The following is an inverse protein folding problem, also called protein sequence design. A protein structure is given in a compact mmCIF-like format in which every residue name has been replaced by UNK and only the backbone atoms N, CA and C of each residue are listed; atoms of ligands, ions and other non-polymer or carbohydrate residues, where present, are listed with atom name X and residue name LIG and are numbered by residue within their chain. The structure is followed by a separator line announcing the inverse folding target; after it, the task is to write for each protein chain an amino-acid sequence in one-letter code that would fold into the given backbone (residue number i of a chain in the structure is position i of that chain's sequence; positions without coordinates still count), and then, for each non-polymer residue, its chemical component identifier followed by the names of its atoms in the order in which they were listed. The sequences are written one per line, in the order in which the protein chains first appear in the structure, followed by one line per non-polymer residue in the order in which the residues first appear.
data_IF_489282121031
#
_entry.id   IF_489282121031
#
_cell.length_a   1.000
_cell.length_b   1.000
_cell.length_c   1.000
_cell.angle_alpha   90.00
_cell.angle_beta   90.00
_cell.angle_gamma   90.00
#
_symmetry.space_group_name_H-M   'P 1'
#
loop_
_entity.id
_entity.type
_entity.pdbx_description
1 polymer ?
#
# COMPACT_ATOMS: atom_id res chain seq x y z
N UNK A 1 -3.12 19.01 -58.74
CA UNK A 1 -2.65 18.95 -57.62
C UNK A 1 -3.37 19.65 -56.07
N UNK A 2 -5.02 19.99 -56.13
CA UNK A 2 -5.72 20.47 -55.19
C UNK A 2 -6.20 18.57 -54.15
N UNK A 3 -6.10 17.84 -55.13
CA UNK A 3 -6.99 16.77 -54.42
C UNK A 3 -6.15 15.57 -53.30
N UNK A 4 -4.27 15.53 -53.67
CA UNK A 4 -4.17 15.01 -52.31
C UNK A 4 -3.78 15.30 -50.82
N UNK A 5 -3.79 16.71 -50.88
CA UNK A 5 -3.32 17.57 -49.98
C UNK A 5 -4.66 17.41 -48.91
N UNK A 6 -6.04 17.63 -49.17
CA UNK A 6 -7.02 17.41 -48.64
C UNK A 6 -7.33 15.97 -48.51
N UNK A 7 -7.17 15.34 -48.65
CA UNK A 7 -7.40 13.64 -48.36
C UNK A 7 -6.86 13.57 -47.51
N UNK A 8 -5.48 13.92 -47.37
CA UNK A 8 -4.82 13.53 -46.24
C UNK A 8 -4.75 14.40 -45.07
N UNK A 9 -5.83 15.81 -44.55
CA UNK A 9 -5.82 16.19 -43.67
C UNK A 9 -7.73 15.53 -43.52
N UNK A 10 -8.30 15.23 -44.58
CA UNK A 10 -9.65 14.29 -43.89
C UNK A 10 -9.33 13.48 -42.91
N UNK A 11 -7.86 12.40 -43.78
CA UNK A 11 -7.38 11.05 -42.83
C UNK A 11 -7.15 11.18 -41.40
N UNK A 12 -6.18 12.56 -41.36
CA UNK A 12 -6.00 13.02 -40.15
C UNK A 12 -6.97 13.64 -39.31
N UNK A 13 -8.01 14.46 -39.64
CA UNK A 13 -9.07 14.46 -38.97
C UNK A 13 -9.98 13.02 -38.11
N UNK A 14 -10.15 12.12 -39.36
CA UNK A 14 -10.87 11.32 -38.91
C UNK A 14 -9.94 10.08 -37.86
N UNK A 15 -8.53 10.51 -37.46
CA UNK A 15 -7.96 9.51 -36.74
C UNK A 15 -8.06 10.34 -35.22
N UNK A 16 -8.43 11.59 -35.28
CA UNK A 16 -8.18 12.57 -34.01
C UNK A 16 -9.12 12.25 -33.86
N UNK A 17 -10.81 12.31 -34.23
CA UNK A 17 -11.77 12.17 -33.46
C UNK A 17 -12.14 10.38 -33.03
N UNK A 18 -11.55 9.19 -33.48
CA UNK A 18 -11.44 7.49 -33.08
C UNK A 18 -10.41 8.00 -32.40
N UNK A 19 -9.35 8.43 -31.96
CA UNK A 19 -8.58 8.67 -31.03
C UNK A 19 -9.40 9.20 -29.84
N UNK A 20 -10.34 10.08 -29.65
CA UNK A 20 -10.51 11.52 -28.73
C UNK A 20 -12.21 10.18 -28.81
N UNK A 21 -12.95 9.79 -29.02
CA UNK A 21 -13.55 8.47 -28.43
C UNK A 21 -13.16 7.35 -28.01
N UNK A 22 -11.72 7.00 -28.06
CA UNK A 22 -11.08 5.53 -27.96
C UNK A 22 -10.86 6.32 -26.27
N UNK A 23 -9.91 7.23 -26.28
CA UNK A 23 -9.87 8.23 -24.76
C UNK A 23 -11.04 7.87 -24.06
N UNK A 24 -12.31 8.89 -24.87
CA UNK A 24 -13.72 8.85 -23.85
C UNK A 24 -14.32 7.16 -23.52
N UNK A 25 -13.74 6.45 -23.97
CA UNK A 25 -14.71 5.17 -23.74
C UNK A 25 -13.31 4.66 -22.64
N UNK A 26 -12.20 4.91 -22.76
CA UNK A 26 -11.47 4.11 -21.58
C UNK A 26 -11.53 4.79 -20.09
N UNK A 27 -11.47 6.02 -20.41
CA UNK A 27 -12.51 7.03 -19.23
C UNK A 27 -13.40 6.53 -18.32
N UNK A 28 -14.52 5.83 -19.23
CA UNK A 28 -15.62 5.11 -18.42
C UNK A 28 -15.31 3.82 -17.44
N UNK A 29 -16.50 3.65 -16.56
CA UNK A 29 -16.22 2.67 -15.50
C UNK A 29 -16.44 1.17 -16.52
N UNK A 30 -15.19 0.11 -16.50
CA UNK A 30 -14.95 -1.06 -17.30
C UNK A 30 -16.06 -1.96 -16.80
N UNK A 31 -16.80 -1.82 -15.72
CA UNK A 31 -17.57 -2.73 -15.38
C UNK A 31 -19.38 -2.33 -16.18
N UNK A 32 -19.24 -1.68 -17.14
CA UNK A 32 -20.08 -0.97 -17.10
C UNK A 32 -20.26 -0.97 -19.20
N UNK A 33 -19.33 -1.35 -19.54
CA UNK A 33 -18.77 -1.64 -21.01
C UNK A 33 -18.71 -2.70 -21.51
N UNK A 34 -18.94 -2.83 -23.00
CA UNK A 34 -18.60 -4.53 -23.18
C UNK A 34 -17.47 -4.29 -23.61
N UNK A 35 -16.74 -5.76 -22.80
CA UNK A 35 -14.86 -5.76 -23.08
C UNK A 35 -14.73 -5.79 -24.57
N UNK A 36 -15.56 -5.90 -25.69
CA UNK A 36 -15.09 -5.59 -27.07
C UNK A 36 -14.97 -4.05 -27.31
N UNK A 37 -15.92 -3.33 -26.63
CA UNK A 37 -15.55 -2.05 -27.04
C UNK A 37 -14.38 -1.35 -26.49
N UNK A 38 -14.05 -1.64 -25.40
CA UNK A 38 -12.90 -1.38 -24.91
C UNK A 38 -11.52 -1.79 -25.46
N UNK A 39 -11.58 -3.17 -26.03
CA UNK A 39 -10.18 -3.46 -26.57
C UNK A 39 -9.72 -2.96 -27.73
N UNK A 40 -11.26 -2.80 -28.85
CA UNK A 40 -11.27 -1.54 -29.52
C UNK A 40 -10.57 -0.54 -29.28
N UNK A 41 -11.04 0.59 -27.81
CA UNK A 41 -10.37 1.33 -27.81
C UNK A 41 -8.88 1.02 -27.01
N UNK A 42 -8.60 0.64 -26.78
CA UNK A 42 -6.88 -0.04 -26.25
C UNK A 42 -5.92 -0.01 -27.59
N UNK A 43 -6.88 -0.57 -28.56
CA UNK A 43 -5.98 -0.53 -30.06
C UNK A 43 -5.95 0.31 -30.67
N UNK A 44 -7.53 1.41 -30.48
CA UNK A 44 -7.04 2.08 -31.34
C UNK A 44 -5.85 3.44 -31.09
N UNK A 45 -5.85 3.55 -29.56
CA UNK A 45 -5.13 3.97 -29.03
C UNK A 45 -3.51 3.59 -29.26
N UNK A 46 -3.29 2.40 -29.04
CA UNK A 46 -1.98 1.79 -29.51
C UNK A 46 -1.54 2.29 -31.03
N UNK A 47 -2.20 2.03 -31.83
CA UNK A 47 -1.65 2.20 -33.24
C UNK A 47 -1.86 3.75 -33.69
N UNK A 48 -2.09 4.30 -33.17
CA UNK A 48 -2.23 5.30 -33.06
C UNK A 48 -1.17 6.87 -32.18
N UNK A 49 -0.42 6.10 -31.13
CA UNK A 49 -0.01 6.64 -30.44
C UNK A 49 1.91 6.57 -30.79
N UNK A 50 2.60 7.31 -30.96
CA UNK A 50 4.18 7.92 -31.23
C UNK A 50 4.90 6.65 -30.62
N UNK A 51 4.30 6.26 -29.16
CA UNK A 51 5.26 5.22 -28.86
C UNK A 51 4.34 4.15 -28.23
N UNK A 52 4.66 2.84 -28.91
CA UNK A 52 3.44 1.22 -28.36
C UNK A 52 3.40 1.06 -27.39
N UNK A 53 2.19 0.72 -26.52
CA UNK A 53 2.06 0.82 -25.21
C UNK A 53 2.70 -0.66 -24.84
N UNK A 54 3.58 -0.11 -23.49
CA UNK A 54 3.89 -1.58 -23.34
C UNK A 54 2.75 -2.79 -22.96
N UNK A 55 2.96 -3.84 -22.60
CA UNK A 55 1.71 -5.32 -22.54
C UNK A 55 0.86 -5.13 -20.68
N UNK A 56 1.86 -4.19 -20.20
CA UNK A 56 1.57 -3.97 -18.71
C UNK A 56 0.64 -2.62 -19.21
N UNK A 57 1.06 -2.03 -19.65
CA UNK A 57 -0.28 -0.89 -19.99
C UNK A 57 -1.26 -1.28 -20.96
N UNK A 58 -0.83 -2.01 -21.83
CA UNK A 58 -2.76 -2.43 -22.50
C UNK A 58 -3.31 -3.27 -21.58
N UNK A 59 -2.86 -4.49 -20.55
CA UNK A 59 -3.35 -5.19 -19.65
C UNK A 59 -4.12 -4.13 -18.38
N UNK A 60 -3.42 -3.28 -18.34
CA UNK A 60 -3.76 -1.88 -17.43
C UNK A 60 -5.53 -0.91 -17.88
N UNK A 61 -5.05 -0.75 -19.34
CA UNK A 61 -6.60 -0.15 -19.92
C UNK A 61 -7.32 -1.28 -19.67
N UNK A 62 -7.57 -2.06 -20.69
CA UNK A 62 -8.01 -3.20 -20.43
C UNK A 62 -8.84 -3.14 -19.16
N UNK A 63 -7.93 -3.74 -17.92
CA UNK A 63 -8.75 -3.42 -16.54
C UNK A 63 -9.55 -2.30 -16.35
N UNK A 64 -9.01 -1.35 -16.46
CA UNK A 64 -9.30 0.26 -16.00
C UNK A 64 -8.26 0.59 -14.60
N UNK A 65 -7.35 0.13 -14.67
CA UNK A 65 -6.45 -0.33 -13.88
C UNK A 65 -5.19 1.22 -14.17
N UNK A 66 -5.46 2.29 -14.19
CA UNK A 66 -4.56 3.25 -14.38
C UNK A 66 -2.96 3.23 -13.82
N UNK A 67 -2.15 2.86 -14.37
CA UNK A 67 -1.32 2.57 -13.68
C UNK A 67 -0.41 3.64 -12.82
N UNK A 68 -0.06 3.53 -11.19
CA UNK A 68 0.09 4.04 -9.95
C UNK A 68 1.09 5.00 -10.11
N UNK A 69 1.16 6.07 -9.49
CA UNK A 69 2.22 6.57 -8.85
C UNK A 69 3.41 5.79 -8.53
N UNK A 70 4.82 6.16 -9.11
CA UNK A 70 6.26 5.35 -9.01
C UNK A 70 6.28 5.93 -7.43
N UNK A 71 6.32 5.21 -6.42
CA UNK A 71 6.13 6.13 -5.19
C UNK A 71 7.85 5.65 -4.41
N UNK A 72 8.25 6.56 -4.17
CA UNK A 72 9.86 5.76 -3.82
C UNK A 72 10.26 5.17 -2.81
N UNK A 73 10.79 4.47 -2.64
CA UNK A 73 11.27 3.31 -1.43
C UNK A 73 11.51 3.90 -0.11
N UNK A 74 11.43 3.74 1.34
CA UNK A 74 11.98 4.15 2.07
C UNK A 74 13.25 4.40 2.61
N UNK A 75 13.88 5.32 2.94
CA UNK A 75 15.22 5.21 3.30
C UNK A 75 15.60 4.25 4.18
N UNK A 76 16.81 3.29 3.45
CA UNK A 76 16.84 2.19 4.20
C UNK A 76 17.52 2.40 5.72
N UNK A 77 18.13 2.70 6.17
CA UNK A 77 18.36 3.41 7.69
C UNK A 77 17.45 3.82 8.30
N UNK A 78 16.31 4.12 8.06
CA UNK A 78 15.54 4.20 8.55
C UNK A 78 14.23 3.01 8.80
N UNK A 79 14.30 2.28 7.67
CA UNK A 79 13.72 0.81 8.32
C UNK A 79 14.25 -0.35 9.38
N UNK A 80 15.13 0.34 10.01
CA UNK A 80 15.84 -0.40 11.41
C UNK A 80 15.16 -0.55 12.40
N UNK A 81 14.58 -1.55 12.78
CA UNK A 81 13.56 -2.39 13.95
C UNK A 81 14.67 -1.59 15.26
N UNK A 82 13.49 -1.47 16.16
CA UNK A 82 14.23 -1.21 17.74
C UNK A 82 15.04 -2.48 18.12
N UNK A 83 15.67 -2.05 18.82
CA UNK A 83 16.59 -3.26 19.19
C UNK A 83 15.59 -3.90 20.41
N UNK A 84 15.28 -4.94 21.33
CA UNK A 84 14.54 -5.23 22.62
C UNK A 84 15.96 -4.44 23.90
N UNK A 85 14.99 -4.27 24.34
CA UNK A 85 15.51 -3.43 25.87
C UNK A 85 15.88 -4.28 26.51
N UNK A 86 17.33 -4.59 27.12
CA UNK A 86 17.11 -5.80 28.37
C UNK A 86 17.25 -4.57 30.08
N UNK A 87 17.60 -3.13 29.89
CA UNK A 87 17.55 -2.78 31.10
C UNK A 87 17.11 -3.75 32.79
N UNK A 88 15.32 -3.59 32.40
CA UNK A 88 14.11 -4.40 33.43
C UNK A 88 15.23 -5.85 33.82
N UNK A 89 15.99 -6.67 32.86
CA UNK A 89 16.17 -7.78 33.01
C UNK A 89 17.63 -7.18 34.03
N UNK A 90 18.38 -7.10 33.83
CA UNK A 90 20.00 -6.43 34.07
C UNK A 90 19.55 -5.76 35.59
N UNK A 91 18.55 -5.08 35.57
CA UNK A 91 18.39 -4.13 37.25
C UNK A 91 18.14 -5.44 37.94
N UNK A 92 16.99 -6.15 37.84
CA UNK A 92 16.92 -7.40 38.59
C UNK A 92 18.23 -7.99 38.94
N UNK A 93 18.55 -8.46 37.84
CA UNK A 93 20.37 -9.20 38.92
C UNK A 93 20.71 -8.29 38.99
N UNK A 94 20.73 -7.36 39.14
CA UNK A 94 21.58 -6.29 39.84
C UNK A 94 20.81 -6.42 41.47
N UNK A 95 19.69 -6.27 41.87
CA UNK A 95 19.81 -6.12 42.52
C UNK A 95 19.68 -7.49 43.51
N UNK A 96 19.22 -8.83 42.69
CA UNK A 96 19.27 -9.78 42.99
C UNK A 96 21.14 -9.81 43.46
N UNK A 97 21.72 -9.55 43.02
CA UNK A 97 23.11 -9.38 43.28
C UNK A 97 23.68 -8.85 44.36
N UNK A 98 22.87 -7.60 44.55
CA UNK A 98 23.44 -6.64 45.78
C UNK A 98 23.08 -7.22 47.23
N UNK A 99 22.33 -8.36 47.38
CA UNK A 99 22.01 -8.99 48.79
C UNK A 99 23.53 -9.74 49.22
N UNK A 100 24.03 -10.36 47.85
CA UNK A 100 25.51 -11.64 48.23
C UNK A 100 26.59 -10.93 48.17
N UNK A 101 27.00 -9.75 47.48
CA UNK A 101 28.05 -9.14 47.05
C UNK A 101 28.63 -7.88 48.14
N UNK A 102 29.82 -8.53 47.99
CA UNK A 102 30.82 -7.82 48.66
C UNK A 102 30.74 -6.03 48.02
N UNK A 103 31.14 -5.09 48.70
CA UNK A 103 31.40 -3.55 48.09
C UNK A 103 32.15 -3.06 47.19
N UNK A 104 33.11 -3.91 46.59
CA UNK A 104 34.14 -3.75 45.22
C UNK A 104 33.43 -4.64 44.23
N UNK A 105 32.67 -6.22 44.30
CA UNK A 105 32.06 -6.50 43.43
C UNK A 105 30.58 -5.53 42.91
N UNK A 106 30.06 -5.31 43.77
CA UNK A 106 28.47 -4.66 43.74
C UNK A 106 29.15 -3.17 42.85
N UNK A 107 30.25 -2.47 43.22
CA UNK A 107 30.42 -1.19 42.62
C UNK A 107 31.01 -1.49 40.94
N UNK A 108 31.15 -2.58 40.65
CA UNK A 108 31.98 -2.75 39.29
C UNK A 108 30.80 -3.60 38.46
N UNK A 109 29.54 -4.33 38.92
CA UNK A 109 28.23 -4.92 38.50
C UNK A 109 27.27 -3.90 38.18
N UNK A 110 27.88 -2.39 39.43
CA UNK A 110 26.74 -1.27 38.94
C UNK A 110 27.27 -0.30 37.67
N UNK A 111 28.52 -0.48 37.52
CA UNK A 111 29.11 0.31 36.43
C UNK A 111 28.89 -0.42 35.12
N UNK A 112 29.05 -1.67 35.39
CA UNK A 112 28.19 -2.82 34.12
C UNK A 112 26.77 -2.37 33.63
N UNK A 113 26.36 -1.94 34.80
CA UNK A 113 24.82 -2.02 34.34
C UNK A 113 24.67 -0.45 33.65
N UNK A 114 25.10 0.16 34.61
CA UNK A 114 24.97 1.87 33.88
C UNK A 114 25.61 2.07 32.28
N UNK A 115 26.59 1.23 32.00
CA UNK A 115 26.64 1.22 30.88
C UNK A 115 26.24 0.51 29.81
N UNK A 116 25.02 -0.71 30.04
CA UNK A 116 23.70 -1.26 29.56
C UNK A 116 23.08 -0.23 29.18
N UNK A 117 22.42 0.63 30.33
CA UNK A 117 21.33 1.70 30.32
C UNK A 117 21.96 2.66 29.37
N UNK A 118 23.41 3.21 29.57
CA UNK A 118 23.67 4.39 28.34
C UNK A 118 23.77 3.78 27.21
N UNK A 119 23.79 2.92 26.77
CA UNK A 119 23.97 2.10 25.85
C UNK A 119 22.74 2.01 25.18
N UNK A 120 21.74 0.96 25.63
CA UNK A 120 20.44 1.30 25.02
C UNK A 120 19.86 2.69 25.19
N UNK A 121 20.16 3.51 26.19
CA UNK A 121 19.61 5.08 25.74
C UNK A 121 19.96 5.43 24.25
N UNK A 122 21.03 5.29 23.83
CA UNK A 122 21.57 5.99 22.45
C UNK A 122 20.87 4.73 21.66
N UNK A 123 20.96 3.54 22.35
CA UNK A 123 19.69 3.18 20.60
C UNK A 123 18.17 3.26 20.33
N UNK A 124 17.96 3.99 21.63
CA UNK A 124 16.29 4.00 21.50
C UNK A 124 16.30 5.24 20.38
N UNK A 125 17.37 6.26 20.96
CA UNK A 125 17.11 7.36 20.23
C UNK A 125 17.29 7.20 19.00
N UNK A 126 18.08 6.64 18.29
CA UNK A 126 18.46 6.52 17.08
C UNK A 126 17.28 5.49 16.52
N UNK A 127 16.01 4.71 17.07
CA UNK A 127 14.93 3.69 17.28
C UNK A 127 14.08 4.93 17.12
N UNK A 128 14.04 6.02 17.71
CA UNK A 128 13.06 7.11 17.32
C UNK A 128 13.15 8.34 16.79
N UNK A 129 14.46 8.38 16.02
CA UNK A 129 15.21 8.82 14.87
C UNK A 129 14.00 7.99 13.43
N UNK A 130 14.55 6.95 13.85
CA UNK A 130 14.29 6.12 12.57
C UNK A 130 12.85 6.02 12.28
N UNK A 131 11.86 6.05 13.58
CA UNK A 131 10.68 5.90 13.45
C UNK A 131 9.73 7.56 12.70
N UNK A 132 10.41 8.91 13.57
CA UNK A 132 10.28 9.74 12.89
C UNK A 132 10.58 9.42 11.05
N UNK A 133 11.54 9.26 10.70
CA UNK A 133 11.85 8.97 9.40
C UNK A 133 10.91 8.31 8.62
N UNK A 134 10.28 7.11 9.21
CA UNK A 134 9.56 6.42 8.64
C UNK A 134 7.96 6.37 8.17
N UNK A 135 7.68 7.56 9.66
CA UNK A 135 6.48 8.25 9.36
C UNK A 135 6.25 9.29 8.31
N UNK A 136 7.83 10.38 8.20
CA UNK A 136 7.48 11.00 7.28
C UNK A 136 7.30 10.79 5.95
N UNK A 137 8.27 9.02 5.65
CA UNK A 137 8.04 8.20 4.24
C UNK A 137 6.37 7.91 4.13
N UNK A 138 5.78 7.42 5.80
CA UNK A 138 4.47 6.97 4.90
C UNK A 138 3.90 8.36 4.78
N UNK A 139 3.67 9.47 5.41
CA UNK A 139 2.89 10.64 4.89
C UNK A 139 2.83 11.13 3.67
N UNK A 140 4.39 10.85 2.94
CA UNK A 140 4.59 11.61 1.74
C UNK A 140 3.87 10.20 1.04
N UNK A 141 3.72 9.04 1.03
CA UNK A 141 3.09 7.91 0.58
C UNK A 141 1.88 8.09 0.60
N UNK A 142 1.17 8.58 0.87
CA UNK A 142 -0.19 8.76 1.45
C UNK A 142 -1.04 10.42 0.60
N UNK A 143 0.05 11.09 0.63
CA UNK A 143 0.12 11.82 0.26
C UNK A 143 -0.23 12.15 -1.54
N UNK A 144 1.32 11.21 -2.15
CA UNK A 144 0.92 10.14 -3.55
C UNK A 144 -0.22 10.33 -4.06
N UNK A 145 -0.34 9.29 -3.17
CA UNK A 145 -1.51 8.33 -3.53
C UNK A 145 -2.90 9.08 -3.40
N UNK A 146 -3.26 10.01 -2.58
CA UNK A 146 -4.25 10.80 -2.23
C UNK A 146 -4.39 11.64 -3.94
N UNK A 147 -3.32 12.35 -4.20
CA UNK A 147 -3.12 13.65 -5.11
C UNK A 147 -3.45 12.50 -6.48
N UNK A 148 -3.10 11.59 -6.68
CA UNK A 148 -3.50 10.45 -7.91
C UNK A 148 -4.51 10.19 -7.98
N UNK A 149 -5.44 10.07 -7.07
CA UNK A 149 -6.60 9.44 -6.35
C UNK A 149 -7.74 10.49 -6.87
N UNK A 150 -7.08 11.87 -6.78
CA UNK A 150 -8.11 13.05 -6.38
C UNK A 150 -7.91 13.55 -8.40
N UNK A 151 -6.56 12.96 -8.94
CA UNK A 151 -6.57 13.32 -10.10
C UNK A 151 -7.15 12.33 -11.14
N UNK A 152 -7.78 11.17 -10.83
CA UNK A 152 -8.53 10.12 -11.16
C UNK A 152 -9.66 10.19 -10.97
N UNK A 153 -10.68 10.95 -10.37
CA UNK A 153 -11.63 11.21 -9.76
C UNK A 153 -12.32 10.05 -8.51
N UNK A 154 -10.95 9.29 -7.98
CA UNK A 154 -11.14 8.09 -7.57
C UNK A 154 -11.49 8.69 -5.42
N UNK A 155 -12.24 8.00 -5.03
CA UNK A 155 -12.35 8.64 -2.97
C UNK A 155 -10.45 8.51 -2.88
N UNK A 156 -10.42 9.11 -1.65
CA UNK A 156 -9.15 9.43 -1.26
C UNK A 156 -8.48 8.28 -0.48
N UNK A 157 -7.52 7.57 -0.10
CA UNK A 157 -7.28 6.74 0.90
C UNK A 157 -7.91 6.25 2.29
N UNK A 158 -8.30 7.47 2.95
CA UNK A 158 -8.89 7.18 4.33
C UNK A 158 -10.14 6.78 3.93
N UNK A 159 -11.20 7.22 3.23
CA UNK A 159 -12.14 6.95 2.97
C UNK A 159 -12.50 4.96 2.70
N UNK A 160 -11.53 4.73 1.57
CA UNK A 160 -11.40 3.22 1.25
C UNK A 160 -10.78 2.87 2.86
N UNK A 161 -10.45 2.77 3.61
CA UNK A 161 -9.86 2.47 4.27
C UNK A 161 -10.88 2.25 5.46
N UNK A 162 -11.66 3.06 5.84
CA UNK A 162 -12.55 3.13 6.58
C UNK A 162 -13.56 2.36 6.17
N UNK A 163 -13.98 2.67 4.84
CA UNK A 163 -15.07 1.60 4.52
C UNK A 163 -15.02 -0.23 4.27
N UNK A 164 -13.63 -0.72 4.14
CA UNK A 164 -13.06 -1.55 4.51
C UNK A 164 -12.80 -2.36 5.91
N UNK A 165 -12.62 -1.13 6.83
CA UNK A 165 -12.54 -1.79 8.40
C UNK A 165 -13.88 -2.03 8.49
N UNK A 166 -15.69 -0.61 7.91
CA UNK A 166 -16.50 -1.52 8.43
C UNK A 166 -17.15 -2.43 8.15
N UNK A 167 -16.98 -2.86 6.45
CA UNK A 167 -16.89 -4.48 5.94
C UNK A 167 -16.28 -5.35 6.73
N UNK A 168 -15.21 -5.45 7.16
CA UNK A 168 -14.43 -6.37 7.89
C UNK A 168 -15.25 -6.46 9.38
N UNK A 169 -15.71 -5.26 9.83
CA UNK A 169 -16.42 -5.23 11.02
C UNK A 169 -17.69 -5.85 10.94
N UNK A 170 -18.50 -5.27 9.99
CA UNK A 170 -19.87 -6.23 9.44
C UNK A 170 -19.69 -7.39 9.03
N UNK A 171 -18.77 -7.84 8.45
CA UNK A 171 -18.48 -9.91 8.42
C UNK A 171 -18.37 -10.34 9.52
N UNK A 172 -17.67 -9.52 9.77
CA UNK A 172 -17.42 -10.51 11.86
C UNK A 172 -18.18 -10.44 12.79
N UNK A 173 -19.26 -9.62 12.18
CA UNK A 173 -20.38 -9.51 13.41
C UNK A 173 -21.36 -10.44 12.73
N UNK A 174 -21.78 -10.52 11.67
CA UNK A 174 -22.41 -11.63 10.52
C UNK A 174 -22.16 -13.05 10.58
N UNK A 175 -20.62 -13.20 11.17
CA UNK A 175 -19.95 -14.82 11.40
C UNK A 175 -20.65 -14.91 12.83
N UNK A 176 -21.44 -14.04 13.71
CA UNK A 176 -21.22 -13.96 15.19
C UNK A 176 -22.63 -14.35 15.09
N UNK A 177 -23.69 -14.07 14.60
CA UNK A 177 -24.75 -13.54 14.24
C UNK A 177 -25.86 -15.18 13.96
N UNK A 178 -24.94 -16.00 13.34
CA UNK A 178 -25.75 -17.51 12.76
C UNK A 178 -26.44 -18.39 14.19
N UNK A 179 -27.40 -18.15 14.47
CA UNK A 179 -27.78 -19.18 15.65
C UNK A 179 -27.20 -20.83 15.15
N UNK A 180 -26.45 -21.46 15.93
CA UNK A 180 -25.88 -22.69 16.12
C UNK A 180 -27.83 -23.69 15.79
N UNK A 181 -28.32 -23.82 14.56
CA UNK A 181 -29.58 -24.43 14.46
C UNK A 181 -28.98 -25.87 13.49
N UNK A 182 -28.75 -26.73 13.30
CA UNK A 182 -28.78 -28.16 13.42
C UNK A 182 -28.90 -29.18 14.39
N UNK A 183 -29.69 -29.53 14.73
CA UNK A 183 -30.90 -30.65 15.65
C UNK A 183 -30.28 -31.59 14.60
N UNK A 184 -29.38 -32.73 15.27
CA UNK A 184 -29.22 -33.80 14.36
C UNK A 184 -30.07 -34.88 14.21
N UNK A 185 -30.84 -34.87 13.70
CA UNK A 185 -31.66 -36.33 13.24
C UNK A 185 -31.21 -37.20 12.75
N UNK A 186 -30.94 -38.65 13.54
CA UNK A 186 -29.91 -39.70 12.82
C UNK A 186 -31.76 -40.47 12.03
N UNK A 187 -31.20 -41.33 10.80
CA UNK A 187 -31.72 -42.24 10.57
C UNK A 187 -30.87 -43.70 10.31
N UNK A 188 -31.79 -44.80 11.13
CA UNK A 188 -31.05 -45.75 11.52
C UNK A 188 -31.60 -46.59 10.00
N UNK A 189 -29.64 -47.53 9.73
CA UNK A 189 -29.46 -48.80 9.07
C UNK A 189 -30.64 -48.89 7.86
N UNK A 190 -29.90 -49.90 7.07
CA UNK A 190 -29.60 -51.36 7.47
C UNK A 190 -27.91 -51.32 6.96
#
# INVERSE_FOLDING_TARGET
MGNFVQKQFAEEGLKKDYVSIAAGILKGDPSTQEPDLRQWAVNMLDSNSPIPFSKQAKDGLLKGIVAGPAIPPPIPSCMKPPKKRTVLEEYKKLADFSQTADANSLLQAFNKFSDIVKKEEVDALYSAANLSCMQTWAKLVVEIDNDFRKSIGAADSKSIYDGLQKEIMENSAASVAKPNAHSHTVPSTP
#
